data_IF_372415311608
#
_entry.id   IF_372415311608
#
_cell.length_a   1.000
_cell.length_b   1.000
_cell.length_c   1.000
_cell.angle_alpha   90.00
_cell.angle_beta   90.00
_cell.angle_gamma   90.00
#
_symmetry.space_group_name_H-M   'P 1'
#
loop_
_entity.id
_entity.type
_entity.pdbx_description
1 polymer ?
#
# COMPACT_ATOMS: atom_id res chain seq x y z
N UNK A 1 -2.00 -4.47 -20.11
CA UNK A 1 -0.61 -3.37 -20.01
C UNK A 1 -0.23 -3.10 -21.23
N UNK A 2 0.26 -1.49 -21.65
CA UNK A 2 0.64 -1.46 -22.72
C UNK A 2 2.03 -2.55 -23.08
N UNK A 3 2.86 -2.09 -24.17
CA UNK A 3 3.91 -2.72 -24.44
C UNK A 3 5.03 -1.66 -23.82
N UNK A 4 4.74 -0.06 -23.96
CA UNK A 4 5.51 0.71 -22.80
C UNK A 4 5.57 0.36 -21.78
N UNK A 5 4.70 0.08 -20.79
CA UNK A 5 4.11 -0.18 -19.76
C UNK A 5 5.14 -1.52 -19.41
N UNK A 6 4.72 -2.63 -19.69
CA UNK A 6 5.35 -3.77 -19.75
C UNK A 6 7.26 -3.55 -20.03
N UNK A 7 7.52 -3.01 -21.26
CA UNK A 7 8.71 -2.48 -20.97
C UNK A 7 9.49 -1.57 -19.62
N UNK A 8 8.75 -1.02 -19.20
CA UNK A 8 9.15 -0.57 -18.01
C UNK A 8 9.13 -1.05 -16.67
N UNK A 9 8.05 -2.26 -16.69
CA UNK A 9 7.73 -3.01 -15.73
C UNK A 9 9.17 -4.28 -15.28
N UNK A 10 9.53 -4.67 -16.36
CA UNK A 10 10.37 -5.56 -17.18
C UNK A 10 11.80 -5.22 -16.30
N UNK A 11 11.88 -3.64 -16.76
CA UNK A 11 13.13 -3.20 -16.13
C UNK A 11 13.25 -2.57 -15.19
N UNK A 12 12.46 -2.13 -14.20
CA UNK A 12 12.44 -1.81 -13.25
C UNK A 12 11.89 -2.40 -11.79
N UNK A 13 10.97 -3.58 -12.50
CA UNK A 13 10.28 -4.03 -11.45
C UNK A 13 9.13 -3.56 -10.67
N UNK A 14 8.38 -2.38 -11.24
CA UNK A 14 7.57 -1.57 -10.84
C UNK A 14 6.99 -0.73 -11.84
N UNK A 15 5.79 -0.38 -11.65
CA UNK A 15 5.46 0.71 -12.27
C UNK A 15 4.28 1.58 -11.91
N UNK A 16 4.80 3.12 -11.93
CA UNK A 16 3.95 4.43 -11.62
C UNK A 16 2.95 5.04 -12.60
N UNK A 17 1.39 4.87 -12.02
CA UNK A 17 0.44 5.20 -12.50
C UNK A 17 -0.02 6.20 -12.22
N UNK A 18 -0.13 7.57 -12.94
CA UNK A 18 -0.20 8.53 -12.80
C UNK A 18 -1.41 8.80 -13.02
N UNK A 19 -2.59 9.82 -11.38
CA UNK A 19 -3.70 10.23 -12.04
C UNK A 19 -4.65 8.99 -11.99
N UNK A 20 -4.30 7.67 -11.19
CA UNK A 20 -4.76 6.62 -10.99
C UNK A 20 -6.47 7.20 -10.16
N UNK A 21 -6.37 7.34 -8.88
CA UNK A 21 -6.99 7.90 -8.10
C UNK A 21 -8.21 8.99 -8.50
N UNK A 22 -9.27 9.40 -8.87
CA UNK A 22 -10.23 9.98 -8.64
C UNK A 22 -9.95 11.85 -7.73
N UNK A 23 -9.92 12.97 -8.32
CA UNK A 23 -10.00 13.73 -7.72
C UNK A 23 -10.76 14.08 -6.39
N UNK A 24 -12.04 13.40 -6.66
CA UNK A 24 -12.93 13.22 -5.33
C UNK A 24 -12.76 12.22 -4.52
N UNK A 25 -12.40 10.77 -4.96
CA UNK A 25 -11.90 9.81 -4.04
C UNK A 25 -10.94 9.98 -3.62
N UNK A 26 -9.76 10.97 -3.80
CA UNK A 26 -8.47 11.21 -2.82
C UNK A 26 -8.94 12.77 -2.14
N UNK A 27 -9.82 13.60 -2.16
CA UNK A 27 -10.36 14.44 -1.48
C UNK A 27 -11.08 13.65 -0.24
N UNK A 28 -11.94 12.68 -0.61
CA UNK A 28 -12.60 11.99 1.11
C UNK A 28 -11.16 11.01 1.40
N UNK A 29 -10.83 10.02 0.66
CA UNK A 29 -9.64 9.62 1.83
C UNK A 29 -9.12 10.71 2.08
N UNK A 30 -8.33 11.75 2.18
CA UNK A 30 -7.81 13.12 3.02
C UNK A 30 -8.65 13.36 3.74
N UNK A 31 -9.87 13.49 4.19
CA UNK A 31 -10.38 14.04 4.61
C UNK A 31 -11.07 13.15 5.81
N UNK A 32 -11.19 11.83 5.28
CA UNK A 32 -11.17 10.63 6.14
C UNK A 32 -10.15 10.65 6.83
N UNK A 33 -8.60 10.18 6.51
CA UNK A 33 -7.47 11.18 6.87
C UNK A 33 -7.59 11.98 8.30
N UNK A 34 -7.58 12.93 7.95
CA UNK A 34 -7.22 14.09 8.73
C UNK A 34 -8.24 14.25 9.70
N UNK A 35 -9.94 13.78 9.87
CA UNK A 35 -10.74 13.48 10.70
C UNK A 35 -10.46 12.48 11.76
N UNK A 36 -9.74 11.28 11.45
CA UNK A 36 -9.18 10.25 11.94
C UNK A 36 -7.85 10.74 12.99
N UNK A 37 -7.45 11.33 12.70
CA UNK A 37 -5.89 12.28 13.13
C UNK A 37 -6.57 12.96 14.56
N UNK A 38 -7.58 13.77 14.40
CA UNK A 38 -8.42 14.38 15.25
C UNK A 38 -8.72 13.83 16.54
N UNK A 39 -9.47 12.28 16.63
CA UNK A 39 -9.50 11.41 17.73
C UNK A 39 -7.80 10.69 18.38
N UNK A 40 -8.48 10.05 19.91
CA UNK A 40 -7.37 9.95 20.09
C UNK A 40 -7.53 8.26 20.14
N UNK A 41 -6.40 7.36 20.41
CA UNK A 41 -5.69 5.89 20.06
C UNK A 41 -7.19 5.06 20.25
N UNK A 42 -7.78 5.29 21.22
CA UNK A 42 -9.13 4.33 22.01
C UNK A 42 -10.34 4.53 20.92
N UNK A 43 -9.97 6.41 20.78
CA UNK A 43 -11.54 6.14 20.01
C UNK A 43 -11.13 5.51 18.18
N UNK A 44 -9.57 5.72 18.07
CA UNK A 44 -9.50 5.31 16.29
C UNK A 44 -9.61 3.59 16.34
N UNK A 45 -9.24 2.85 17.44
CA UNK A 45 -9.18 1.41 17.90
C UNK A 45 -10.83 0.96 17.73
N UNK A 46 -12.01 1.94 18.84
CA UNK A 46 -13.13 1.64 18.59
C UNK A 46 -14.23 1.66 16.98
N UNK A 47 -13.46 2.63 16.48
CA UNK A 47 -13.88 2.33 14.89
C UNK A 47 -12.97 1.73 13.81
N UNK A 48 -12.00 0.39 14.45
CA UNK A 48 -11.23 -0.42 13.77
C UNK A 48 -9.95 0.29 13.13
N UNK A 49 -9.52 1.47 12.98
CA UNK A 49 -8.68 2.03 12.90
C UNK A 49 -7.27 2.18 13.78
N UNK A 50 -6.82 1.03 14.44
CA UNK A 50 -5.91 0.86 15.57
C UNK A 50 -4.55 1.53 14.89
N UNK A 51 -4.26 2.89 15.57
CA UNK A 51 -2.64 3.02 15.47
C UNK A 51 -1.71 1.62 16.12
N UNK A 52 -0.95 2.04 15.16
CA UNK A 52 0.52 1.04 15.47
C UNK A 52 1.80 1.94 15.62
N UNK A 53 2.45 1.95 16.68
CA UNK A 53 3.55 2.69 16.65
C UNK A 53 4.88 2.28 16.86
N UNK A 54 5.54 1.76 15.57
CA UNK A 54 6.84 0.92 15.56
C UNK A 54 8.06 0.86 16.43
N UNK A 55 8.08 0.61 16.91
CA UNK A 55 9.44 0.61 17.57
C UNK A 55 10.83 0.47 17.15
N UNK A 56 11.99 1.07 17.36
CA UNK A 56 13.29 1.05 16.47
C UNK A 56 13.28 -0.01 15.62
N UNK A 57 13.52 -0.98 16.36
CA UNK A 57 14.01 -2.42 16.16
C UNK A 57 13.40 -3.06 14.95
N UNK A 58 11.94 -2.38 14.59
CA UNK A 58 10.84 -3.16 14.02
C UNK A 58 11.65 -2.53 12.36
N UNK A 59 11.76 -3.35 11.54
CA UNK A 59 11.91 -3.02 9.98
C UNK A 59 11.01 -1.87 9.30
N UNK A 60 9.57 -1.71 9.36
CA UNK A 60 8.67 -0.90 9.44
C UNK A 60 8.88 0.88 10.49
N UNK A 61 10.13 0.34 11.02
CA UNK A 61 9.98 1.09 12.16
C UNK A 61 10.60 2.44 11.06
N UNK A 62 10.54 3.69 11.64
CA UNK A 62 10.95 5.19 11.52
C UNK A 62 12.53 5.03 11.26
N UNK A 63 13.05 4.85 10.12
CA UNK A 63 14.62 5.84 9.58
C UNK A 63 14.28 7.64 9.83
N UNK A 64 15.45 8.72 10.34
CA UNK A 64 15.25 9.79 9.60
C UNK A 64 15.11 10.76 11.10
N UNK A 65 14.85 11.81 11.02
CA UNK A 65 15.17 12.28 12.23
C UNK A 65 13.64 12.55 12.61
N UNK A 66 13.37 12.27 13.76
CA UNK A 66 11.70 12.48 14.35
C UNK A 66 11.54 13.63 14.08
N UNK A 67 9.87 13.81 13.76
CA UNK A 67 9.00 15.02 14.08
C UNK A 67 9.05 15.41 15.37
N UNK A 68 9.09 16.39 16.27
CA UNK A 68 8.60 16.76 17.63
C UNK A 68 7.29 17.36 17.70
N UNK A 69 6.41 16.62 16.38
CA UNK A 69 4.50 17.51 16.34
C UNK A 69 4.14 16.62 15.59
N UNK A 70 2.93 16.54 15.94
CA UNK A 70 1.81 15.40 15.80
C UNK A 70 1.60 14.53 16.17
N UNK A 71 0.91 13.12 15.50
CA UNK A 71 0.95 11.67 16.04
C UNK A 71 2.27 10.83 15.87
N UNK A 72 3.13 11.29 15.30
CA UNK A 72 3.88 10.55 14.83
C UNK A 72 3.86 9.74 13.97
N UNK A 73 5.19 8.98 13.34
CA UNK A 73 4.60 7.67 12.22
C UNK A 73 3.67 6.34 12.67
N UNK A 74 2.81 6.18 11.88
CA UNK A 74 1.60 5.14 12.69
C UNK A 74 1.64 4.08 11.28
N UNK A 75 0.89 2.79 11.43
CA UNK A 75 0.66 2.26 10.61
C UNK A 75 -1.00 1.40 10.50
N UNK A 76 -1.87 1.58 10.65
CA UNK A 76 -3.08 1.14 10.37
C UNK A 76 -4.15 0.09 9.68
N UNK A 77 -4.73 -0.99 9.99
CA UNK A 77 -5.53 -1.58 8.84
C UNK A 77 -7.01 -0.60 8.33
N UNK A 78 -6.84 -0.85 7.46
CA UNK A 78 -7.99 0.49 7.03
C UNK A 78 -9.43 -0.49 6.46
N UNK A 79 -9.33 -1.69 6.27
CA UNK A 79 -10.79 -1.83 5.77
C UNK A 79 -11.39 -2.37 6.90
N UNK A 80 -11.11 -2.77 7.91
CA UNK A 80 -12.25 -2.57 9.36
C UNK A 80 -12.96 -1.50 9.81
N UNK A 81 -11.81 -0.34 9.47
CA UNK A 81 -12.77 1.16 9.31
C UNK A 81 -13.78 1.01 8.26
N UNK A 82 -13.19 1.11 7.12
CA UNK A 82 -13.64 0.94 5.85
C UNK A 82 -14.36 2.35 5.22
N UNK A 83 -15.44 2.71 4.38
CA UNK A 83 -15.73 3.84 3.37
C UNK A 83 -14.79 4.19 2.22
N UNK A 84 -14.44 5.49 2.52
CA UNK A 84 -13.56 5.14 0.64
C UNK A 84 -12.24 4.49 0.55
N UNK A 85 -11.54 3.96 1.77
CA UNK A 85 -10.76 3.07 2.05
C UNK A 85 -11.30 1.44 0.76
N UNK A 86 -12.43 1.27 1.05
CA UNK A 86 -12.99 0.01 0.24
C UNK A 86 -13.29 0.13 -1.10
N UNK A 87 -13.28 1.54 -1.35
CA UNK A 87 -12.99 1.65 -3.11
C UNK A 87 -11.77 1.14 -3.71
N UNK A 88 -10.60 1.12 -2.97
CA UNK A 88 -9.42 1.12 -3.44
C UNK A 88 -8.82 -0.48 -3.84
N UNK A 89 -9.97 -1.69 -2.88
CA UNK A 89 -9.76 -2.92 -3.09
C UNK A 89 -9.65 -3.47 -5.05
N UNK A 90 -11.16 -2.79 -5.34
CA UNK A 90 -11.17 -3.46 -6.71
C UNK A 90 -10.95 -2.45 -7.75
N UNK A 91 -10.26 -1.25 -7.12
CA UNK A 91 -10.14 0.17 -8.73
C UNK A 91 -9.73 -0.17 -9.87
N UNK A 92 -11.58 0.15 -10.51
CA UNK A 92 -10.80 -0.40 -12.17
C UNK A 92 -9.60 -0.38 -13.00
N UNK A 93 -8.92 1.23 -12.58
CA UNK A 93 -7.91 1.07 -13.25
C UNK A 93 -6.36 0.68 -12.72
N UNK A 94 -6.50 -0.38 -12.02
CA UNK A 94 -5.76 -1.55 -11.51
C UNK A 94 -6.12 -2.55 -12.07
N UNK A 95 -7.15 -3.04 -12.03
CA UNK A 95 -7.74 -4.30 -12.06
C UNK A 95 -7.08 -5.05 -13.21
N UNK A 96 -6.93 -4.45 -14.35
CA UNK A 96 -6.32 -5.22 -15.85
C UNK A 96 -4.96 -5.21 -15.55
N UNK A 97 -4.24 -5.15 -14.62
CA UNK A 97 -2.98 -4.75 -14.28
C UNK A 97 -2.84 -6.12 -12.89
N UNK A 98 -3.22 -6.79 -12.14
CA UNK A 98 -3.73 -7.64 -11.83
C UNK A 98 -3.99 -8.92 -12.51
N UNK A 99 -5.03 -8.61 -13.21
CA UNK A 99 -5.10 -10.34 -14.06
C UNK A 99 -3.94 -10.33 -15.18
N UNK A 100 -3.42 -9.15 -15.77
CA UNK A 100 -2.39 -9.59 -16.48
C UNK A 100 -1.32 -10.19 -15.51
N UNK A 101 -1.16 -10.29 -14.26
CA UNK A 101 0.50 -9.90 -13.85
C UNK A 101 0.11 -11.23 -12.69
N UNK A 102 -1.24 -11.52 -12.17
CA UNK A 102 -1.78 -12.92 -11.15
C UNK A 102 -2.36 -13.52 -12.60
N UNK A 103 -3.90 -13.08 -12.44
CA UNK A 103 -4.54 -13.83 -13.57
C UNK A 103 -6.07 -13.96 -12.41
N UNK A 104 -6.73 -15.02 -12.99
CA UNK A 104 -8.11 -15.27 -11.64
C UNK A 104 -8.35 -16.38 -11.81
N UNK A 105 -8.51 -16.63 -10.54
CA UNK A 105 -9.07 -15.98 -9.41
C UNK A 105 -8.13 -15.42 -8.97
N UNK A 106 -8.43 -13.75 -8.11
CA UNK A 106 -7.12 -13.48 -7.10
C UNK A 106 -7.96 -12.91 -6.10
N UNK A 107 -7.14 -12.61 -4.69
CA UNK A 107 -7.72 -11.75 -3.46
C UNK A 107 -6.92 -10.87 -2.94
N UNK A 108 -7.61 -10.19 -1.93
CA UNK A 108 -6.68 -9.51 -1.56
C UNK A 108 -5.47 -10.26 -0.18
N UNK A 109 -4.91 -10.05 -0.55
CA UNK A 109 -4.00 -10.39 1.16
C UNK A 109 -3.59 -9.86 2.14
N UNK A 110 -3.21 -8.86 2.33
CA UNK A 110 -3.47 -7.38 3.05
C UNK A 110 -3.31 -5.91 2.55
N UNK A 111 -3.96 -5.56 3.38
CA UNK A 111 -4.20 -3.70 3.09
C UNK A 111 -3.83 -3.51 4.61
N UNK A 112 -2.86 -2.06 4.42
CA UNK A 112 -2.84 -1.29 5.54
C UNK A 112 -2.37 -0.08 4.98
N UNK A 113 -2.87 1.30 5.96
CA UNK A 113 -2.63 2.51 5.82
C UNK A 113 -0.79 3.17 6.38
N UNK A 114 -0.29 4.22 5.97
CA UNK A 114 0.85 4.18 6.79
C UNK A 114 1.27 5.85 6.62
N UNK A 115 0.79 6.31 7.86
CA UNK A 115 1.75 7.76 8.00
C UNK A 115 2.90 8.09 8.08
N UNK A 116 3.43 9.19 7.58
CA UNK A 116 5.01 9.67 7.02
C UNK A 116 5.13 11.01 7.78
N UNK A 117 5.77 11.26 8.89
CA UNK A 117 6.12 12.33 8.86
C UNK A 117 7.75 12.83 8.20
N UNK A 118 7.47 14.14 7.55
CA UNK A 118 8.13 14.98 7.27
C UNK A 118 10.08 14.04 6.85
N UNK A 119 10.63 13.90 6.63
CA UNK A 119 12.03 13.17 6.64
C UNK A 119 12.42 11.94 7.12
N UNK A 120 11.00 11.70 7.53
CA UNK A 120 11.02 10.19 7.63
C UNK A 120 10.80 9.02 6.65
N UNK A 121 11.27 7.97 6.91
CA UNK A 121 12.06 6.53 5.86
C UNK A 121 11.69 5.14 6.47
N UNK A 122 11.50 4.07 5.80
CA UNK A 122 12.12 2.90 6.12
C UNK A 122 12.92 2.28 6.07
N UNK A 123 13.82 1.50 6.51
CA UNK A 123 15.03 0.34 6.57
C UNK A 123 14.67 -0.21 5.32
N UNK A 124 15.65 0.05 4.19
CA UNK A 124 15.48 -0.76 3.17
C UNK A 124 15.23 -2.49 3.62
N UNK A 125 14.10 -2.87 2.96
CA UNK A 125 13.86 -4.07 3.61
C UNK A 125 13.46 -4.85 1.76
N UNK A 126 13.76 -5.80 1.38
CA UNK A 126 12.61 -6.72 1.06
C UNK A 126 11.24 -7.58 1.40
N UNK A 127 10.38 -7.62 0.16
CA UNK A 127 9.35 -8.64 0.91
C UNK A 127 9.68 -10.03 1.39
N UNK A 128 10.66 -9.91 1.85
CA UNK A 128 10.78 -11.48 2.16
C UNK A 128 11.25 -12.21 1.52
N UNK A 129 11.69 -12.20 0.32
CA UNK A 129 11.47 -12.83 -1.16
C UNK A 129 12.90 -14.04 -0.92
N UNK A 130 13.19 -14.63 0.38
CA UNK A 130 13.73 -15.60 0.07
C UNK A 130 12.69 -17.00 0.39
N UNK A 131 12.89 -17.79 -0.94
CA UNK A 131 12.18 -19.07 -1.03
C UNK A 131 10.38 -19.20 -0.49
N UNK A 132 9.48 -17.72 -0.11
CA UNK A 132 8.59 -17.84 0.35
C UNK A 132 7.65 -18.67 -1.06
N UNK A 133 6.77 -19.78 -0.92
CA UNK A 133 5.96 -19.88 -1.96
C UNK A 133 4.88 -18.95 -2.48
N UNK A 134 4.66 -18.00 -1.45
CA UNK A 134 3.73 -16.31 -2.54
C UNK A 134 5.20 -15.67 -2.60
N UNK A 135 5.78 -15.63 -2.73
CA UNK A 135 6.66 -14.81 -3.45
C UNK A 135 7.63 -15.27 -5.07
N UNK A 136 6.67 -16.49 -5.35
CA UNK A 136 6.73 -17.49 -6.89
C UNK A 136 6.74 -16.45 -8.10
N UNK A 137 7.33 -16.57 -9.24
CA UNK A 137 7.08 -15.72 -10.41
C UNK A 137 7.48 -16.45 -11.63
N UNK A 138 7.05 -16.39 -12.68
CA UNK A 138 7.50 -17.51 -13.92
C UNK A 138 7.38 -16.01 -14.76
N UNK A 139 8.37 -16.41 -15.32
CA UNK A 139 8.37 -15.79 -16.86
C UNK A 139 8.76 -16.70 -17.96
N UNK A 140 7.67 -17.03 -18.95
CA UNK A 140 7.64 -18.16 -19.99
C UNK A 140 7.04 -17.16 -21.54
N UNK A 141 7.95 -17.64 -22.49
CA UNK A 141 7.14 -16.82 -23.48
C UNK A 141 6.88 -15.48 -23.77
N UNK A 142 7.49 -14.64 -23.53
CA UNK A 142 7.66 -13.65 -23.01
C UNK A 142 6.41 -12.74 -22.07
N UNK A 143 6.20 -13.28 -20.97
CA UNK A 143 5.01 -13.23 -20.49
C UNK A 143 5.72 -13.60 -19.20
N UNK A 144 5.57 -12.31 -17.85
CA UNK A 144 5.78 -12.36 -16.17
C UNK A 144 3.97 -12.79 -15.90
N UNK A 145 4.36 -13.21 -15.26
CA UNK A 145 3.37 -14.31 -13.89
C UNK A 145 3.77 -14.15 -12.39
N UNK A 146 2.93 -13.71 -11.55
CA UNK A 146 3.24 -13.64 -10.09
C UNK A 146 2.35 -14.11 -9.37
N UNK A 147 2.37 -14.43 -7.99
CA UNK A 147 1.68 -14.89 -6.98
C UNK A 147 0.68 -14.10 -6.21
N UNK A 148 1.47 -12.85 -6.21
CA UNK A 148 1.17 -11.49 -5.51
C UNK A 148 1.95 -10.26 -5.99
N UNK A 149 1.14 -9.12 -6.28
CA UNK A 149 1.54 -7.55 -6.30
C UNK A 149 0.84 -6.65 -5.40
N UNK A 150 1.86 -5.42 -4.98
CA UNK A 150 1.40 -4.71 -4.21
C UNK A 150 0.92 -3.59 -4.83
N UNK A 151 -0.14 -3.25 -4.77
CA UNK A 151 -0.58 -1.47 -5.05
C UNK A 151 -0.10 -0.58 -4.24
N UNK A 152 0.62 0.74 -4.33
CA UNK A 152 0.42 1.61 -3.57
C UNK A 152 -0.45 2.94 -3.49
N UNK A 153 -0.59 3.89 -2.64
CA UNK A 153 -1.22 5.10 -3.40
C UNK A 153 -0.41 6.09 -2.61
N UNK A 154 -0.31 6.64 -2.80
CA UNK A 154 0.58 7.96 -2.79
C UNK A 154 0.31 9.51 -3.16
#
# INVERSE_FOLDING_TARGET
MTPEERYLFDLHGYLVLRGTLSPDLCQRLNETIDDLETLDDNQTAALGAERKYRASDNVYAQTGIPSESGLGDYDCEVLRYGGPFEELIDLPQTLHYIEEMIGEPSRLDAASFMSRNSGGAFRFHHGYAELLPYSEYAFRDGAFKCVSVKIGYA
#
